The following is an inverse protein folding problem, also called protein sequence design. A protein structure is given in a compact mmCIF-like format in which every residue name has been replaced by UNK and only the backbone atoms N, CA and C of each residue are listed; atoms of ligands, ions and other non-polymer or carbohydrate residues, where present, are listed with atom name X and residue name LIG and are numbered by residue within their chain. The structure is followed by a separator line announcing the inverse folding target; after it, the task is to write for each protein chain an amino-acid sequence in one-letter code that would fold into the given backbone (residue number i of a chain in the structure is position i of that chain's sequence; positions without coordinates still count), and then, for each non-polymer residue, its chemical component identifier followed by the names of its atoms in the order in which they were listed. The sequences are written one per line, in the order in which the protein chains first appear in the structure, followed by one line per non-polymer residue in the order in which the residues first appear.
data_IF_463973180245
#
_entry.id   IF_463973180245
#
_cell.length_a   1.000
_cell.length_b   1.000
_cell.length_c   1.000
_cell.angle_alpha   90.00
_cell.angle_beta   90.00
_cell.angle_gamma   90.00
#
_symmetry.space_group_name_H-M   'P 1'
#
loop_
_entity.id
_entity.type
_entity.pdbx_description
1 polymer ?
#
# COMPACT_ATOMS: atom_id res chain seq x y z
N UNK A 1 12.43 -4.95 6.22
CA UNK A 1 11.64 -3.78 5.60
C UNK A 1 10.63 -4.89 5.31
N UNK A 2 11.16 -5.16 3.49
CA UNK A 2 10.64 -6.02 2.88
C UNK A 2 11.48 -7.58 2.69
N UNK A 3 10.83 -8.18 2.25
CA UNK A 3 11.78 -9.96 2.97
C UNK A 3 9.98 -10.78 2.70
N UNK A 4 10.85 -12.07 2.38
CA UNK A 4 10.14 -13.17 2.38
C UNK A 4 9.09 -13.52 3.30
N UNK A 5 10.06 -13.48 4.25
CA UNK A 5 9.52 -14.00 5.94
C UNK A 5 8.77 -13.30 6.21
N UNK A 6 8.53 -11.64 6.23
CA UNK A 6 6.92 -10.59 6.11
C UNK A 6 6.16 -11.18 5.81
N UNK A 7 6.04 -11.40 4.42
CA UNK A 7 4.88 -11.88 3.92
C UNK A 7 4.43 -13.49 3.97
N UNK A 8 5.37 -13.96 3.93
CA UNK A 8 4.92 -15.20 4.94
C UNK A 8 3.90 -15.38 6.49
N UNK A 9 5.13 -14.49 7.09
CA UNK A 9 4.12 -14.37 8.35
C UNK A 9 2.83 -13.05 8.44
N UNK A 10 2.78 -12.58 7.37
CA UNK A 10 1.51 -11.74 7.16
C UNK A 10 0.25 -12.71 6.84
N UNK A 11 0.40 -13.67 5.77
CA UNK A 11 -0.22 -14.66 5.49
C UNK A 11 -0.77 -15.57 6.12
N UNK A 12 0.04 -16.20 7.41
CA UNK A 12 0.02 -16.88 8.14
C UNK A 12 -0.57 -16.38 9.00
N UNK A 13 -0.39 -15.18 9.63
CA UNK A 13 -1.05 -14.50 10.83
C UNK A 13 -2.91 -14.76 10.48
N UNK A 14 -2.98 -13.55 9.25
CA UNK A 14 -4.46 -13.65 8.36
C UNK A 14 -5.23 -14.75 8.32
N UNK A 15 -4.43 -16.03 7.83
CA UNK A 15 -5.36 -17.02 7.79
C UNK A 15 -5.69 -17.90 9.44
N UNK A 16 -5.12 -17.41 10.42
CA UNK A 16 -5.67 -17.40 11.42
C UNK A 16 -6.55 -17.04 12.35
N UNK A 17 -6.99 -16.01 11.29
CA UNK A 17 -7.80 -15.08 12.30
C UNK A 17 -7.50 -14.13 13.07
N UNK A 18 -6.06 -14.02 12.88
CA UNK A 18 -4.83 -13.29 13.64
C UNK A 18 -4.99 -11.43 13.21
N UNK A 19 -4.53 -10.54 14.00
CA UNK A 19 -4.40 -9.35 13.29
C UNK A 19 -2.71 -9.05 12.92
N UNK A 20 -2.30 -8.74 11.68
CA UNK A 20 -1.27 -8.70 11.19
C UNK A 20 -0.79 -6.99 11.59
N UNK A 21 0.38 -6.75 12.53
CA UNK A 21 0.58 -5.50 13.01
C UNK A 21 1.70 -5.10 12.15
N UNK A 22 1.47 -3.84 11.31
CA UNK A 22 2.78 -3.32 10.36
C UNK A 22 3.66 -2.27 11.17
N UNK A 23 4.81 -2.78 12.38
CA UNK A 23 5.23 -1.28 12.46
C UNK A 23 6.53 -0.71 11.96
N UNK A 24 6.22 0.75 11.80
CA UNK A 24 7.01 0.99 10.78
C UNK A 24 8.59 0.68 11.32
N UNK A 25 8.97 0.48 10.05
CA UNK A 25 10.69 -0.02 10.30
C UNK A 25 11.71 0.95 10.13
N UNK A 26 11.50 2.07 9.76
CA UNK A 26 12.08 3.45 10.05
C UNK A 26 12.19 3.89 11.67
N UNK A 27 11.51 3.50 12.70
CA UNK A 27 11.42 3.58 13.84
C UNK A 27 12.13 3.66 15.18
N UNK A 28 12.40 4.70 15.74
CA UNK A 28 13.65 4.13 16.48
C UNK A 28 13.37 3.10 17.84
N UNK A 29 14.12 2.76 18.52
CA UNK A 29 13.97 1.74 20.02
C UNK A 29 12.89 2.34 20.92
N UNK A 30 12.42 3.83 21.14
CA UNK A 30 11.73 3.82 21.91
C UNK A 30 10.35 4.24 21.48
N UNK A 31 10.28 4.27 19.66
CA UNK A 31 8.90 4.04 19.37
C UNK A 31 8.42 2.70 19.06
N UNK A 32 9.50 2.35 18.87
CA UNK A 32 9.15 0.48 18.22
C UNK A 32 8.34 0.23 19.75
N UNK A 33 9.03 0.46 21.03
CA UNK A 33 8.00 0.21 22.39
C UNK A 33 7.18 0.84 22.30
N UNK A 34 7.03 1.69 21.56
CA UNK A 34 5.15 2.45 21.95
C UNK A 34 4.60 1.55 20.85
N UNK A 35 4.99 0.98 19.85
CA UNK A 35 4.08 0.25 18.92
C UNK A 35 3.72 -0.97 19.72
N UNK A 36 4.42 -1.89 20.77
CA UNK A 36 5.04 -3.31 21.07
C UNK A 36 3.81 -2.98 22.12
N UNK A 37 3.84 -1.87 23.20
CA UNK A 37 2.83 -1.44 23.93
C UNK A 37 1.57 -0.96 24.06
N UNK A 38 1.34 -0.55 22.62
CA UNK A 38 0.25 0.32 22.30
C UNK A 38 -0.53 -1.29 21.74
N UNK A 39 -0.21 -2.15 20.98
CA UNK A 39 -0.70 -3.45 20.28
C UNK A 39 -0.76 -4.12 20.66
N UNK A 40 0.40 -4.60 22.34
CA UNK A 40 0.16 -5.79 22.63
C UNK A 40 0.13 -7.19 22.13
N UNK A 41 1.41 -7.27 21.29
CA UNK A 41 1.07 -8.26 20.29
C UNK A 41 1.33 -10.27 20.90
N UNK A 42 1.19 -10.83 20.63
CA UNK A 42 1.17 -11.97 21.22
C UNK A 42 2.85 -12.54 20.82
N UNK A 43 3.27 -12.04 19.50
CA UNK A 43 4.40 -12.39 18.94
C UNK A 43 5.03 -11.28 18.30
N UNK A 44 6.64 -11.00 18.39
CA UNK A 44 7.26 -9.59 17.30
C UNK A 44 8.05 -10.89 16.46
N UNK A 45 7.91 -10.32 15.05
CA UNK A 45 8.72 -11.05 14.11
C UNK A 45 9.51 -9.80 13.39
N UNK A 46 10.94 -9.92 13.67
CA UNK A 46 11.53 -8.42 12.93
C UNK A 46 12.66 -9.16 12.59
N UNK A 47 13.40 -8.27 11.93
CA UNK A 47 14.98 -8.78 11.02
C UNK A 47 15.70 -8.13 12.22
N UNK A 48 16.78 -8.85 12.52
CA UNK A 48 17.92 -8.61 12.80
C UNK A 48 18.49 -7.10 13.63
N UNK A 49 18.45 -6.04 12.61
CA UNK A 49 19.01 -4.82 12.18
C UNK A 49 18.00 -3.97 13.06
N UNK A 50 16.27 -4.12 13.28
CA UNK A 50 15.14 -3.77 13.96
C UNK A 50 15.56 -3.65 15.31
N UNK A 51 15.57 -5.15 15.90
CA UNK A 51 16.06 -5.52 16.86
C UNK A 51 17.12 -5.26 17.97
N UNK A 52 17.94 -4.65 16.75
CA UNK A 52 19.08 -4.38 17.31
C UNK A 52 18.67 -2.66 18.18
N UNK A 53 17.97 -1.96 17.38
CA UNK A 53 17.50 -0.68 17.80
C UNK A 53 16.89 -0.59 19.40
N UNK A 54 16.55 -1.68 19.77
CA UNK A 54 15.90 -1.93 21.15
C UNK A 54 16.94 -1.64 22.34
N UNK A 55 18.51 -1.85 21.74
CA UNK A 55 19.66 -1.84 22.74
C UNK A 55 19.63 -3.16 23.73
N UNK A 56 19.16 -4.13 23.33
CA UNK A 56 19.39 -5.72 24.45
C UNK A 56 17.82 -5.19 25.45
N UNK A 57 17.18 -4.23 25.25
CA UNK A 57 16.08 -4.00 25.94
C UNK A 57 14.79 -5.37 25.55
N UNK A 58 14.26 -6.13 26.14
CA UNK A 58 13.48 -6.82 26.36
C UNK A 58 11.71 -6.76 25.65
N UNK A 59 11.79 -6.28 24.96
CA UNK A 59 10.47 -6.03 24.33
C UNK A 59 9.17 -6.66 24.78
N UNK A 60 8.98 -7.72 26.01
CA UNK A 60 7.72 -8.31 26.78
C UNK A 60 7.22 -8.92 26.58
N UNK A 61 7.58 -9.60 24.89
CA UNK A 61 7.16 -10.55 24.24
C UNK A 61 7.76 -11.64 23.67
N UNK A 62 7.12 -12.70 22.98
CA UNK A 62 7.95 -13.60 22.70
C UNK A 62 8.61 -13.15 21.27
N UNK A 63 9.85 -13.26 20.69
CA UNK A 63 10.31 -12.76 19.87
C UNK A 63 10.83 -13.90 18.65
N UNK A 64 10.33 -13.31 17.35
CA UNK A 64 11.51 -14.45 16.12
C UNK A 64 11.97 -13.83 15.31
N UNK A 65 13.60 -13.59 15.75
CA UNK A 65 14.75 -12.80 14.54
C UNK A 65 14.55 -13.84 13.52
N UNK A 66 14.40 -12.80 12.08
CA UNK A 66 13.69 -13.60 10.48
C UNK A 66 14.68 -14.41 10.06
N UNK A 67 16.44 -13.67 10.23
CA UNK A 67 17.40 -14.20 10.06
C UNK A 67 17.93 -16.00 10.30
N UNK A 68 17.57 -15.89 12.16
CA UNK A 68 17.79 -17.20 12.71
C UNK A 68 16.46 -17.71 13.27
N UNK A 69 15.39 -17.67 13.35
CA UNK A 69 14.44 -18.26 13.93
C UNK A 69 13.55 -18.67 12.76
N UNK A 70 13.18 -18.06 11.32
CA UNK A 70 12.14 -18.32 10.62
C UNK A 70 12.23 -19.45 9.98
N UNK A 71 13.29 -19.88 9.58
CA UNK A 71 13.55 -21.68 8.93
C UNK A 71 12.84 -22.66 10.07
N UNK A 72 12.85 -22.56 11.04
CA UNK A 72 12.81 -23.49 12.26
C UNK A 72 11.09 -23.13 12.24
N UNK A 73 10.35 -22.50 12.03
CA UNK A 73 9.18 -21.93 12.24
C UNK A 73 8.20 -22.90 10.85
N UNK A 74 9.04 -22.54 9.72
CA UNK A 74 8.26 -23.12 8.13
C UNK A 74 8.59 -24.73 8.27
N UNK A 75 10.01 -24.79 9.23
CA UNK A 75 10.27 -26.54 9.12
C UNK A 75 9.29 -27.60 9.92
N UNK A 76 8.34 -26.60 11.45
CA UNK A 76 8.19 -26.98 12.51
C UNK A 76 7.16 -28.07 12.42
N UNK A 77 5.92 -27.84 11.14
CA UNK A 77 4.91 -28.65 10.88
C UNK A 77 4.43 -28.75 9.62
N UNK A 78 5.51 -29.10 8.78
CA UNK A 78 4.96 -28.73 7.07
C UNK A 78 3.75 -29.43 6.47
N UNK A 79 3.23 -30.28 7.61
CA UNK A 79 2.14 -31.98 7.09
C UNK A 79 0.67 -31.06 7.86
N UNK A 80 0.71 -29.70 8.68
CA UNK A 80 -0.24 -29.42 9.50
C UNK A 80 -1.18 -28.62 8.61
N UNK A 81 -2.56 -29.08 8.40
CA UNK A 81 -3.73 -28.67 8.07
C UNK A 81 -4.05 -27.01 8.00
N UNK A 82 -4.25 -25.97 7.56
CA UNK A 82 -4.35 -25.23 7.43
C UNK A 82 -5.98 -24.61 8.74
N UNK A 83 -5.94 -23.53 9.35
CA UNK A 83 -6.38 -22.90 10.43
C UNK A 83 -7.95 -23.30 9.95
N UNK A 84 -9.27 -23.58 10.51
CA UNK A 84 -10.26 -23.68 9.72
C UNK A 84 -11.33 -22.81 10.58
N UNK A 85 -10.65 -21.95 11.09
CA UNK A 85 -11.37 -20.91 12.33
C UNK A 85 -12.33 -20.39 11.36
N UNK A 86 -13.36 -19.77 11.71
CA UNK A 86 -14.44 -19.24 11.15
C UNK A 86 -13.76 -17.58 11.29
N UNK A 87 -13.54 -16.94 10.07
CA UNK A 87 -13.17 -15.53 9.93
C UNK A 87 -14.09 -14.78 9.38
N UNK A 88 -14.93 -13.73 9.84
CA UNK A 88 -15.64 -13.08 9.65
C UNK A 88 -15.05 -11.61 8.95
N UNK A 89 -15.74 -10.86 7.57
CA UNK A 89 -15.32 -9.91 6.76
C UNK A 89 -14.87 -8.84 7.30
N UNK A 90 -15.56 -8.73 8.61
CA UNK A 90 -15.70 -7.00 9.68
C UNK A 90 -14.68 -7.45 10.38
N UNK A 91 -14.25 -8.80 10.72
CA UNK A 91 -12.75 -8.92 11.77
C UNK A 91 -11.41 -7.96 11.69
N UNK A 92 -11.01 -7.63 11.91
CA UNK A 92 -9.87 -6.72 11.60
C UNK A 92 -8.26 -7.95 11.46
N UNK A 93 -7.93 -7.58 10.59
CA UNK A 93 -6.96 -8.18 9.39
C UNK A 93 -5.63 -7.61 9.61
N UNK A 94 -5.54 -6.37 9.36
CA UNK A 94 -4.49 -5.79 9.78
C UNK A 94 -4.59 -4.32 10.73
N UNK A 95 -3.39 -3.80 10.92
CA UNK A 95 -3.24 -2.52 12.04
C UNK A 95 -1.96 -2.07 11.38
N UNK A 96 -2.04 -0.71 10.53
CA UNK A 96 -1.01 0.02 9.81
C UNK A 96 -0.82 1.48 11.00
N UNK A 97 0.32 1.55 11.60
CA UNK A 97 0.33 3.12 12.45
C UNK A 97 0.23 3.66 11.21
N UNK A 98 0.36 5.13 11.26
CA UNK A 98 -0.28 6.41 10.72
C UNK A 98 0.36 7.78 11.17
N UNK A 99 2.14 8.47 11.11
CA UNK A 99 1.64 9.84 11.63
C UNK A 99 0.60 10.42 12.05
N UNK A 100 0.19 10.73 12.77
CA UNK A 100 -0.85 11.83 12.98
C UNK A 100 -0.62 13.31 13.52
N UNK A 101 -0.74 14.42 12.60
CA UNK A 101 -0.41 15.44 12.78
C UNK A 101 -0.02 16.03 14.30
N UNK A 102 -0.67 15.79 15.16
CA UNK A 102 -0.37 16.36 16.37
C UNK A 102 -0.44 15.28 17.98
N UNK A 103 0.06 14.13 17.60
CA UNK A 103 0.70 13.07 18.54
C UNK A 103 1.48 11.95 18.01
N UNK A 104 1.42 10.72 18.92
CA UNK A 104 2.27 9.63 18.83
C UNK A 104 1.35 8.58 17.66
N UNK A 105 1.72 7.72 16.55
CA UNK A 105 1.18 7.56 15.42
C UNK A 105 0.01 6.48 16.21
N UNK A 106 -0.69 6.36 15.08
CA UNK A 106 -1.78 5.58 15.35
C UNK A 106 -2.59 4.38 14.72
N UNK A 107 -2.48 3.40 15.32
CA UNK A 107 -3.48 1.79 14.54
C UNK A 107 -4.14 2.03 13.57
N UNK A 108 -4.04 2.84 12.71
CA UNK A 108 -5.49 2.33 11.83
C UNK A 108 -6.08 0.74 11.20
N UNK A 109 -7.15 0.49 11.57
CA UNK A 109 -7.44 -0.75 11.69
C UNK A 109 -8.07 -1.06 9.99
N UNK A 110 -7.19 -2.05 9.37
CA UNK A 110 -8.00 -2.46 7.98
C UNK A 110 -8.79 -3.95 8.45
N UNK A 111 -10.25 -4.46 8.08
CA UNK A 111 -10.77 -5.72 8.32
C UNK A 111 -10.42 -6.26 7.27
N UNK A 112 -10.60 -7.67 6.70
CA UNK A 112 -10.90 -8.50 6.01
C UNK A 112 -11.47 -8.04 4.66
N UNK A 113 -12.53 -6.98 4.89
CA UNK A 113 -13.85 -6.87 3.74
C UNK A 113 -12.74 -5.45 3.25
N UNK A 114 -12.12 -4.71 4.35
CA UNK A 114 -11.17 -3.32 3.93
C UNK A 114 -10.07 -3.97 2.78
N UNK A 115 -9.68 -5.09 3.05
CA UNK A 115 -8.44 -5.65 2.10
C UNK A 115 -8.75 -6.26 0.72
N UNK A 116 -10.27 -6.97 0.95
CA UNK A 116 -10.91 -7.49 -0.17
C UNK A 116 -11.44 -6.67 -1.08
N UNK A 117 -11.93 -5.44 -0.63
CA UNK A 117 -12.44 -4.01 -1.50
C UNK A 117 -11.38 -3.67 -2.34
N UNK A 118 -10.34 -3.62 -1.73
CA UNK A 118 -9.05 -2.98 -2.38
C UNK A 118 -8.76 -3.78 -3.52
N UNK A 119 -8.70 -5.18 -3.42
CA UNK A 119 -8.38 -6.49 -4.51
C UNK A 119 -9.38 -6.60 -5.16
N UNK A 120 -11.04 -6.47 -5.06
CA UNK A 120 -11.61 -5.82 -6.07
C UNK A 120 -11.62 -4.87 -6.98
N UNK A 121 -11.31 -3.96 -6.36
CA UNK A 121 -11.74 -3.03 -6.99
C UNK A 121 -10.32 -2.61 -8.01
N UNK A 122 -8.93 -3.15 -7.54
CA UNK A 122 -7.85 -3.49 -8.50
C UNK A 122 -8.13 -4.21 -9.89
N UNK A 123 -8.92 -5.40 -9.23
CA UNK A 123 -9.46 -6.75 -10.54
C UNK A 123 -10.24 -5.54 -11.36
N UNK A 124 -11.32 -5.09 -11.03
CA UNK A 124 -12.35 -4.67 -11.55
C UNK A 124 -11.71 -3.44 -12.76
N UNK A 125 -10.70 -2.59 -12.32
CA UNK A 125 -9.82 -1.39 -12.79
C UNK A 125 -9.42 -2.02 -13.73
N UNK A 126 -8.36 -2.78 -13.80
CA UNK A 126 -7.63 -3.87 -14.61
C UNK A 126 -8.32 -4.54 -15.66
N UNK A 127 -9.98 -5.11 -15.44
CA UNK A 127 -10.59 -5.77 -16.31
C UNK A 127 -11.24 -4.58 -16.94
N UNK A 128 -11.47 -3.30 -16.10
CA UNK A 128 -11.86 -2.42 -17.47
C UNK A 128 -11.39 -1.66 -18.12
N UNK A 129 -9.88 -1.57 -17.52
CA UNK A 129 -8.95 -1.15 -18.61
C UNK A 129 -8.55 -2.06 -19.79
N UNK A 130 -8.76 -3.68 -19.87
CA UNK A 130 -8.28 -4.23 -20.50
C UNK A 130 -9.91 -4.17 -21.39
N UNK A 131 -10.69 -4.21 -20.97
CA UNK A 131 -12.13 -4.00 -21.87
C UNK A 131 -12.20 -3.11 -22.87
N UNK A 132 -11.29 -1.66 -22.44
CA UNK A 132 -11.15 -0.28 -23.30
C UNK A 132 -10.03 -0.65 -24.42
N UNK A 133 -8.92 -1.17 -23.59
CA UNK A 133 -7.74 -1.03 -24.44
C UNK A 133 -7.47 -2.95 -24.36
N UNK A 134 -8.01 -3.71 -25.44
CA UNK A 134 -7.54 -5.04 -25.26
C UNK A 134 -6.03 -5.43 -25.52
N UNK A 135 -5.77 -6.48 -24.39
CA UNK A 135 -4.14 -6.46 -24.81
C UNK A 135 -4.17 -7.51 -25.73
N UNK A 136 -2.75 -7.70 -26.36
CA UNK A 136 -2.57 -8.75 -27.29
C UNK A 136 -2.59 -10.08 -26.80
N UNK A 137 -2.77 -10.90 -27.89
CA UNK A 137 -3.36 -12.11 -26.81
C UNK A 137 -2.31 -13.22 -26.83
N UNK A 138 -1.11 -13.09 -27.19
CA UNK A 138 0.17 -13.29 -26.55
C UNK A 138 1.41 -12.00 -25.47
N UNK A 139 0.91 -11.07 -24.93
CA UNK A 139 0.99 -10.52 -24.21
C UNK A 139 1.29 -11.59 -22.73
N UNK A 140 3.09 -11.18 -22.28
CA UNK A 140 3.41 -12.03 -21.61
C UNK A 140 2.48 -11.83 -19.96
N UNK A 141 2.54 -12.58 -18.88
CA UNK A 141 1.97 -12.00 -17.43
C UNK A 141 2.47 -10.70 -17.05
N UNK A 142 2.10 -10.06 -16.12
CA UNK A 142 2.38 -9.47 -15.32
C UNK A 142 3.31 -9.54 -14.54
N UNK A 143 4.63 -9.40 -14.28
CA UNK A 143 5.79 -8.89 -13.77
C UNK A 143 5.65 -7.86 -12.67
N UNK A 144 5.16 -7.57 -11.89
CA UNK A 144 5.60 -5.95 -10.84
C UNK A 144 6.55 -5.78 -9.71
N UNK A 145 7.30 -4.70 -9.64
CA UNK A 145 8.45 -4.11 -9.04
C UNK A 145 7.99 -3.71 -7.86
N UNK A 146 7.74 -3.45 -7.07
CA UNK A 146 7.40 -2.93 -5.40
C UNK A 146 8.52 -2.49 -5.05
N UNK A 147 8.53 -0.96 -4.56
CA UNK A 147 9.61 -0.63 -3.85
C UNK A 147 9.26 0.09 -2.72
N UNK A 148 8.10 0.35 -2.37
CA UNK A 148 7.37 0.65 -1.22
C UNK A 148 7.59 -0.34 0.02
N UNK A 149 7.60 -0.28 1.50
CA UNK A 149 7.82 -0.89 2.38
C UNK A 149 6.55 -1.47 2.62
N UNK A 150 6.33 -2.75 2.82
CA UNK A 150 5.05 -3.44 3.88
C UNK A 150 4.76 -3.02 4.84
N UNK A 151 5.30 -2.41 5.40
CA UNK A 151 4.70 -1.68 7.11
C UNK A 151 3.69 -0.41 6.04
N UNK A 152 3.82 -0.15 5.31
CA UNK A 152 2.55 0.90 4.84
C UNK A 152 1.80 0.24 4.11
N UNK A 153 0.38 0.81 4.01
CA UNK A 153 -0.76 0.25 3.35
C UNK A 153 -0.86 0.48 1.70
N UNK A 154 -0.01 1.01 0.82
CA UNK A 154 0.63 1.11 -0.42
C UNK A 154 1.26 -0.06 -0.91
N UNK A 155 2.22 -0.26 0.32
CA UNK A 155 3.05 -2.08 -0.56
C UNK A 155 1.82 -3.07 -0.13
N UNK A 156 1.40 -2.88 1.22
CA UNK A 156 0.79 -4.23 1.55
C UNK A 156 -0.78 -4.75 1.04
N UNK A 157 -1.30 -3.73 1.17
CA UNK A 157 -3.02 -3.70 0.82
C UNK A 157 -2.56 -3.65 -1.32
N UNK A 158 -2.29 -2.33 -1.48
CA UNK A 158 -2.37 -2.01 -3.01
C UNK A 158 -1.19 -3.04 -3.86
N UNK A 159 -0.15 -4.03 -3.04
CA UNK A 159 0.66 -4.55 -3.52
C UNK A 159 0.86 -5.86 -3.58
N UNK A 160 1.53 -6.14 -2.24
CA UNK A 160 1.18 -7.48 -1.99
C UNK A 160 -0.18 -8.30 -1.68
N UNK A 161 -1.16 -8.43 -1.14
CA UNK A 161 -2.66 -8.84 -1.27
C UNK A 161 -2.73 -8.78 -2.22
N UNK A 162 -2.78 -7.59 -3.19
CA UNK A 162 -3.43 -7.29 -4.42
C UNK A 162 -2.68 -8.17 -5.67
N UNK A 163 -1.27 -8.63 -5.91
CA UNK A 163 -0.26 -9.22 -6.61
C UNK A 163 -0.66 -10.95 -6.30
N UNK A 164 -0.44 -10.90 -4.88
CA UNK A 164 -0.67 -12.33 -4.57
C UNK A 164 -2.28 -13.24 -4.84
N UNK A 165 -2.75 -11.99 -4.22
CA UNK A 165 -4.53 -12.51 -4.52
C UNK A 165 -5.41 -12.80 -5.87
N UNK A 166 -4.43 -11.69 -6.67
CA UNK A 166 -4.48 -12.31 -8.86
C UNK A 166 -3.82 -13.37 -8.98
N UNK A 167 -2.90 -13.41 -8.49
CA UNK A 167 -1.90 -14.75 -9.24
C UNK A 167 -1.37 -14.36 -9.75
N UNK A 168 -0.71 -12.98 -9.66
CA UNK A 168 0.19 -12.07 -10.16
C UNK A 168 1.76 -12.21 -9.22
N UNK A 169 2.73 -11.94 -10.67
CA UNK A 169 4.38 -12.32 -9.72
C UNK A 169 4.59 -10.92 -9.22
N UNK A 170 5.67 -10.68 -8.20
CA UNK A 170 6.11 -9.47 -8.03
C UNK A 170 7.59 -9.49 -7.57
N UNK A 171 8.32 -8.59 -7.84
CA UNK A 171 9.62 -8.48 -7.16
C UNK A 171 9.64 -7.55 -6.38
N UNK A 172 10.13 -7.71 -5.27
CA UNK A 172 10.38 -6.68 -4.05
C UNK A 172 12.03 -6.10 -4.03
N UNK A 173 11.85 -4.92 -3.82
CA UNK A 173 13.29 -4.13 -3.42
C UNK A 173 13.44 -4.75 -1.95
N UNK A 174 14.58 -4.86 -1.73
CA UNK A 174 15.03 -5.70 -0.24
C UNK A 174 16.01 -4.09 -0.16
N UNK A 175 15.77 -3.78 1.23
CA UNK A 175 17.24 -2.60 1.55
C UNK A 175 16.71 -1.26 1.16
N UNK A 176 17.49 0.15 1.10
CA UNK A 176 17.33 0.94 0.80
C UNK A 176 17.06 1.06 -0.60
N UNK A 177 16.35 2.21 -1.03
CA UNK A 177 16.22 2.69 -2.34
C UNK A 177 17.41 3.33 -3.03
N UNK A 178 17.58 2.35 -4.20
CA UNK A 178 18.22 3.27 -5.13
C UNK A 178 17.70 3.37 -6.46
N UNK A 179 17.86 4.34 -7.30
CA UNK A 179 17.37 4.64 -8.49
C UNK A 179 18.29 3.27 -9.90
N UNK A 180 19.07 3.11 -9.42
CA UNK A 180 20.20 2.49 -10.31
C UNK A 180 19.98 0.95 -10.06
N UNK A 181 19.33 0.68 -8.93
CA UNK A 181 18.95 -0.78 -8.73
C UNK A 181 17.45 -0.85 -9.26
N UNK A 182 16.51 0.16 -9.13
CA UNK A 182 15.36 -0.16 -9.79
C UNK A 182 15.34 -0.32 -11.32
N UNK A 183 16.08 0.72 -12.20
CA UNK A 183 16.19 0.34 -13.84
C UNK A 183 17.02 -0.84 -14.32
N UNK A 184 18.30 -1.39 -13.25
CA UNK A 184 18.67 -2.46 -13.27
C UNK A 184 17.77 -3.85 -13.53
N UNK A 185 16.70 -3.81 -12.33
CA UNK A 185 15.90 -4.68 -12.00
C UNK A 185 14.56 -4.93 -13.50
N UNK A 186 14.40 -3.30 -13.24
CA UNK A 186 13.58 -3.15 -14.73
C UNK A 186 13.74 -4.28 -15.84
N UNK A 187 14.90 -3.71 -16.44
CA UNK A 187 16.07 -4.54 -17.64
C UNK A 187 16.24 -5.92 -17.29
N UNK A 188 17.10 -6.48 -16.53
CA UNK A 188 17.32 -7.40 -16.05
C UNK A 188 15.97 -8.87 -16.04
N UNK A 189 15.36 -8.32 -15.24
CA UNK A 189 13.95 -9.17 -15.04
C UNK A 189 12.29 -8.75 -16.01
N UNK A 190 13.09 -7.71 -16.42
CA UNK A 190 11.84 -7.35 -17.94
C UNK A 190 10.60 -7.20 -16.82
N UNK A 191 10.53 -5.90 -15.91
CA UNK A 191 9.74 -5.89 -15.30
C UNK A 191 8.33 -5.36 -16.35
N UNK A 192 7.41 -5.29 -15.87
CA UNK A 192 6.21 -4.52 -16.65
C UNK A 192 5.37 -3.74 -15.80
N UNK A 193 5.08 -3.56 -14.82
CA UNK A 193 4.75 -2.68 -13.99
C UNK A 193 5.63 -2.06 -13.02
N UNK A 194 5.37 -0.88 -11.94
CA UNK A 194 6.31 -0.32 -11.36
C UNK A 194 5.28 0.76 -10.58
N UNK A 195 5.13 0.33 -8.97
CA UNK A 195 4.16 1.22 -8.16
C UNK A 195 5.54 2.25 -7.62
N UNK A 196 4.62 3.56 -7.71
CA UNK A 196 6.11 4.62 -7.08
C UNK A 196 5.51 5.35 -6.31
N UNK A 197 6.42 6.68 -5.74
CA UNK A 197 5.20 7.88 -5.20
C UNK A 197 6.43 8.82 -6.10
N UNK A 198 5.87 9.86 -5.37
CA UNK A 198 6.59 10.91 -6.01
C UNK A 198 8.16 11.65 -5.85
N UNK A 199 8.80 10.81 -5.03
CA UNK A 199 10.39 10.57 -4.69
C UNK A 199 10.90 9.96 -5.24
N UNK A 200 10.23 8.79 -5.42
CA UNK A 200 11.18 7.84 -6.03
C UNK A 200 11.07 7.94 -7.73
N UNK A 201 9.88 8.47 -8.27
CA UNK A 201 9.97 8.34 -9.24
C UNK A 201 10.91 9.66 -10.16
N UNK A 202 10.67 10.75 -9.38
CA UNK A 202 12.15 11.78 -9.20
C UNK A 202 13.06 11.47 -9.43
N UNK A 203 13.54 10.48 -8.68
CA UNK A 203 14.97 10.00 -7.95
C UNK A 203 15.47 9.13 -9.33
N UNK A 204 14.34 8.44 -10.30
CA UNK A 204 14.42 7.78 -11.54
C UNK A 204 14.68 8.29 -13.18
N UNK A 205 13.85 9.29 -12.58
CA UNK A 205 13.69 10.22 -14.55
C UNK A 205 14.87 10.95 -14.47
N UNK A 206 15.24 11.84 -13.39
CA UNK A 206 16.27 12.67 -13.26
C UNK A 206 18.22 12.38 -12.50
N UNK A 207 17.82 10.48 -12.85
CA UNK A 207 19.28 9.99 -12.94
C UNK A 207 19.81 10.19 -14.18
N UNK A 208 20.94 10.12 -14.23
CA UNK A 208 22.39 10.47 -15.19
C UNK A 208 22.37 9.60 -15.63
N UNK A 209 22.28 8.27 -15.30
CA UNK A 209 22.58 6.92 -15.90
C UNK A 209 20.63 6.39 -16.59
N UNK A 210 19.98 7.09 -16.38
CA UNK A 210 18.16 6.81 -16.92
C UNK A 210 18.39 6.31 -18.54
N UNK A 211 19.33 7.46 -19.37
CA UNK A 211 19.33 6.53 -20.71
C UNK A 211 20.47 5.39 -21.16
N UNK A 212 20.76 4.39 -19.79
CA UNK A 212 21.63 3.74 -19.98
C UNK A 212 20.82 2.17 -20.07
N UNK A 213 19.76 2.06 -19.48
CA UNK A 213 18.84 1.20 -18.95
C UNK A 213 17.84 0.70 -20.52
N UNK A 214 17.45 -0.62 -20.61
CA UNK A 214 16.54 -0.87 -21.36
C UNK A 214 15.07 -0.96 -20.44
N UNK A 215 14.21 -0.04 -20.54
CA UNK A 215 13.21 -0.11 -19.40
C UNK A 215 12.32 -0.69 -20.43
N UNK A 216 11.86 -0.19 -22.07
CA UNK A 216 10.70 -0.97 -22.43
C UNK A 216 10.04 -1.60 -21.91
N UNK A 217 10.26 -2.79 -21.20
CA UNK A 217 9.11 -4.19 -20.80
C UNK A 217 8.45 -2.92 -19.49
N UNK A 218 8.69 -2.06 -19.43
CA UNK A 218 7.29 -0.98 -18.63
C UNK A 218 6.48 -1.41 -19.62
N UNK A 219 5.00 -1.51 -19.10
CA UNK A 219 3.54 -1.53 -18.82
C UNK A 219 2.54 -0.54 -18.76
N UNK A 220 2.89 0.00 -17.05
CA UNK A 220 2.31 0.32 -16.59
C UNK A 220 3.03 0.93 -15.73
N UNK A 221 2.77 2.27 -15.31
CA UNK A 221 3.24 2.95 -14.03
C UNK A 221 2.47 3.50 -13.25
N UNK A 222 2.60 3.62 -11.99
CA UNK A 222 1.26 3.59 -11.10
C UNK A 222 1.55 4.25 -10.05
N UNK A 223 1.23 5.21 -9.30
CA UNK A 223 1.74 5.62 -8.41
C UNK A 223 0.89 6.36 -7.19
N UNK A 224 1.26 7.04 -6.35
CA UNK A 224 0.61 8.35 -5.12
C UNK A 224 1.08 8.19 -3.59
N UNK A 225 0.19 8.61 -3.22
CA UNK A 225 0.76 9.01 -1.55
C UNK A 225 1.32 10.38 -1.23
N UNK A 226 1.70 11.13 -2.57
CA UNK A 226 2.62 12.56 -2.29
C UNK A 226 2.11 13.39 -3.38
N UNK A 227 1.77 14.34 -3.86
CA UNK A 227 1.45 15.36 -4.91
C UNK A 227 2.54 14.86 -5.51
N UNK A 228 2.55 14.67 -6.83
CA UNK A 228 3.11 14.53 -8.43
C UNK A 228 2.84 15.65 -9.49
N UNK A 229 3.87 16.45 -9.91
CA UNK A 229 4.02 17.85 -10.41
C UNK A 229 3.47 17.18 -11.92
N UNK A 230 2.59 18.24 -12.45
CA UNK A 230 2.65 17.86 -14.27
C UNK A 230 4.24 17.66 -14.65
N UNK A 231 5.29 18.60 -14.21
CA UNK A 231 6.15 18.38 -15.07
C UNK A 231 7.44 16.94 -14.23
N UNK A 232 6.80 16.51 -13.38
CA UNK A 232 7.04 15.24 -12.92
C UNK A 232 6.39 14.30 -14.20
N UNK A 233 5.38 14.40 -14.16
CA UNK A 233 4.48 13.48 -15.11
C UNK A 233 4.86 13.85 -17.01
N UNK A 234 5.43 14.45 -17.27
CA UNK A 234 5.89 15.03 -18.33
C UNK A 234 7.13 14.47 -18.56
N UNK A 235 8.38 14.85 -17.42
CA UNK A 235 9.77 14.09 -17.45
C UNK A 235 9.52 12.55 -17.53
N UNK A 236 8.65 12.22 -16.82
CA UNK A 236 8.43 10.47 -17.20
C UNK A 236 7.87 10.00 -18.13
N UNK A 237 7.06 10.90 -19.24
CA UNK A 237 7.10 10.19 -20.14
C UNK A 237 8.02 10.42 -21.20
N UNK A 238 9.07 10.82 -21.37
CA UNK A 238 10.54 11.37 -22.02
C UNK A 238 11.32 9.65 -21.49
N UNK A 239 11.10 9.42 -20.18
CA UNK A 239 11.58 8.46 -19.69
C UNK A 239 11.20 6.92 -20.22
N UNK A 240 9.97 7.06 -20.18
CA UNK A 240 8.86 6.06 -20.08
C UNK A 240 8.00 6.38 -20.89
N UNK A 241 8.57 6.22 -22.52
CA UNK A 241 7.52 6.42 -23.42
C UNK A 241 6.60 5.00 -24.02
N UNK A 242 7.04 4.04 -23.49
CA UNK A 242 5.87 3.07 -23.33
C UNK A 242 4.73 3.13 -22.45
N UNK A 243 5.08 3.78 -21.28
CA UNK A 243 3.51 4.30 -20.51
C UNK A 243 2.91 5.22 -20.31
N UNK A 244 3.01 5.86 -21.68
CA UNK A 244 2.47 7.36 -21.54
C UNK A 244 1.10 7.08 -21.31
N UNK A 245 0.49 6.12 -21.98
CA UNK A 245 -1.19 5.91 -22.05
C UNK A 245 -1.43 5.00 -21.30
N UNK A 246 -0.65 4.71 -20.09
CA UNK A 246 -0.99 3.77 -19.28
C UNK A 246 -0.54 3.77 -17.70
N UNK A 247 0.08 5.34 -17.73
CA UNK A 247 0.53 5.80 -16.25
C UNK A 247 -0.80 5.86 -15.58
N UNK A 248 -0.60 5.80 -14.33
CA UNK A 248 -2.16 6.49 -13.21
C UNK A 248 -1.24 7.02 -11.76
N UNK A 249 -1.89 8.08 -11.46
CA UNK A 249 -1.90 9.05 -10.34
C UNK A 249 -2.83 8.33 -9.10
N UNK A 250 -3.08 7.80 -8.19
CA UNK A 250 -3.81 7.98 -7.11
C UNK A 250 -4.16 8.97 -6.00
N UNK A 251 -5.07 8.84 -5.26
CA UNK A 251 -5.32 9.42 -4.44
C UNK A 251 -5.41 8.53 -3.47
N UNK A 252 -5.42 8.29 -1.72
CA UNK A 252 -5.64 7.79 -0.71
C UNK A 252 -4.75 7.30 0.45
N UNK A 253 -5.83 7.16 1.31
CA UNK A 253 -4.52 7.05 2.75
C UNK A 253 -5.31 5.31 3.50
N UNK A 254 -3.90 5.53 4.88
CA UNK A 254 -4.19 4.12 5.21
C UNK A 254 -5.91 4.05 5.85
N UNK A 255 -6.64 5.13 6.51
CA UNK A 255 -7.56 5.10 6.70
C UNK A 255 -8.77 4.68 5.99
N UNK A 256 -8.55 4.69 4.14
CA UNK A 256 -8.65 4.59 3.60
C UNK A 256 -8.33 2.95 2.51
N UNK A 257 -8.02 2.65 3.13
CA UNK A 257 -7.09 0.88 3.16
C UNK A 257 -6.08 0.88 1.80
N UNK A 258 -5.96 2.18 1.13
CA UNK A 258 -4.79 3.21 0.14
C UNK A 258 -5.14 3.74 -0.68
N UNK A 259 -6.50 3.24 -1.68
CA UNK A 259 -6.59 4.25 -3.13
C UNK A 259 -8.03 4.56 -2.82
N UNK A 260 -8.57 5.51 -3.06
CA UNK A 260 -9.89 6.07 -2.33
C UNK A 260 -10.20 7.11 -4.27
N UNK A 261 -9.29 7.36 -5.11
CA UNK A 261 -9.05 7.71 -6.70
C UNK A 261 -8.57 7.86 -7.20
N UNK A 262 -8.50 7.47 -8.63
CA UNK A 262 -7.53 7.13 -9.45
C UNK A 262 -7.53 8.33 -11.03
N UNK A 263 -6.51 8.64 -11.43
CA UNK A 263 -6.54 9.00 -12.87
C UNK A 263 -5.80 9.00 -13.32
N UNK A 264 -5.91 7.90 -14.70
CA UNK A 264 -4.74 7.22 -15.68
C UNK A 264 -5.56 6.92 -16.80
N UNK A 265 -4.03 6.81 -17.63
CA UNK A 265 -4.22 7.11 -19.29
C UNK A 265 -4.74 8.15 -19.85
N UNK A 266 -5.58 8.30 -20.65
CA UNK A 266 -6.03 9.43 -21.44
C UNK A 266 -6.74 10.70 -20.71
N UNK A 267 -7.23 10.22 -19.29
CA UNK A 267 -7.92 10.89 -18.60
C UNK A 267 -7.05 11.97 -17.65
N UNK A 268 -5.69 11.15 -17.24
CA UNK A 268 -4.69 12.10 -16.77
C UNK A 268 -3.69 12.76 -18.22
N UNK A 269 -4.03 12.28 -19.04
CA UNK A 269 -3.33 13.05 -20.44
C UNK A 269 -4.18 14.89 -20.14
N UNK A 270 -5.63 14.84 -20.19
CA UNK A 270 -6.31 15.73 -20.57
C UNK A 270 -6.20 16.20 -18.99
N UNK A 271 -5.79 15.73 -17.97
CA UNK A 271 -6.27 16.31 -16.77
C UNK A 271 -5.19 16.08 -15.75
N UNK A 272 -3.80 16.38 -16.00
CA UNK A 272 -2.30 16.29 -15.19
C UNK A 272 -2.81 16.85 -13.79
N UNK A 273 -3.32 17.63 -13.76
CA UNK A 273 -3.24 18.00 -12.16
C UNK A 273 -4.74 17.20 -11.24
N UNK A 274 -5.35 16.32 -12.00
CA UNK A 274 -6.71 15.85 -11.19
C UNK A 274 -5.76 14.15 -10.56
N UNK A 275 -6.33 14.26 -9.25
CA UNK A 275 -6.41 12.57 -8.73
C UNK A 275 -7.26 11.49 -9.10
N UNK A 276 -7.80 12.17 -9.90
CA UNK A 276 -9.13 11.23 -10.42
C UNK A 276 -10.43 11.32 -10.11
N UNK A 277 -10.80 10.25 -10.29
CA UNK A 277 -12.45 9.63 -10.07
C UNK A 277 -12.61 8.44 -8.94
N UNK A 278 -13.21 8.42 -8.40
CA UNK A 278 -13.48 7.24 -7.15
C UNK A 278 -13.64 6.03 -8.03
N UNK A 279 -13.40 5.14 -7.62
CA UNK A 279 -13.60 3.56 -8.32
C UNK A 279 -15.06 3.22 -7.69
N UNK A 280 -15.94 2.07 -8.35
CA UNK A 280 -16.97 1.72 -7.92
C UNK A 280 -17.35 1.68 -6.38
N UNK A 281 -18.34 1.52 -5.83
CA UNK A 281 -18.61 1.31 -4.54
C UNK A 281 -17.99 2.47 -3.52
N UNK A 282 -17.43 3.47 -4.00
CA UNK A 282 -16.53 4.73 -3.05
C UNK A 282 -17.31 5.85 -3.79
N UNK A 283 -17.59 6.31 -2.60
CA UNK A 283 -18.21 8.04 -2.96
C UNK A 283 -17.36 8.82 -2.33
N UNK A 284 -17.21 9.98 -3.14
CA UNK A 284 -16.68 11.52 -2.54
C UNK A 284 -17.18 12.18 -2.34
N UNK A 285 -17.45 12.94 -1.45
CA UNK A 285 -17.89 14.74 -1.26
C UNK A 285 -16.55 15.37 -0.88
N UNK A 286 -17.27 16.69 -1.40
CA UNK A 286 -16.33 18.34 -0.60
C UNK A 286 -16.97 18.85 0.02
N UNK A 287 -16.63 19.28 1.37
CA UNK A 287 -17.55 19.42 2.62
C UNK A 287 -16.27 21.03 2.64
N UNK A 288 -17.92 22.25 2.82
CA UNK A 288 -17.43 22.99 3.83
C UNK A 288 -16.82 23.48 5.48
N UNK A 289 -16.82 24.66 5.73
CA UNK A 289 -16.02 24.71 7.29
C UNK A 289 -17.22 24.32 8.24
N UNK A 290 -18.61 24.29 7.83
CA UNK A 290 -19.79 24.10 7.99
C UNK A 290 -20.27 22.57 8.04
N UNK A 291 -19.58 21.54 7.09
CA UNK A 291 -19.70 20.36 6.96
C UNK A 291 -20.84 20.34 5.84
N UNK A 292 -21.40 21.32 5.23
CA UNK A 292 -22.14 21.16 4.05
C UNK A 292 -21.60 20.70 2.80
N UNK A 293 -22.25 20.47 2.19
CA UNK A 293 -21.61 19.31 1.09
C UNK A 293 -21.59 21.37 0.14
N UNK A 294 -20.39 21.20 -0.79
CA UNK A 294 -19.95 22.26 -1.85
C UNK A 294 -20.42 21.34 -2.59
N UNK A 295 -20.40 23.09 -3.94
CA UNK A 295 -20.58 22.67 -5.63
C UNK A 295 -19.46 22.28 -6.45
N UNK A 296 -19.64 21.95 -7.41
CA UNK A 296 -19.09 21.52 -8.03
C UNK A 296 -17.80 22.65 -8.64
N UNK A 297 -16.58 22.71 -8.28
CA UNK A 297 -15.66 23.80 -8.77
C UNK A 297 -14.86 24.59 -7.39
N UNK A 298 -15.62 24.43 -6.30
CA UNK A 298 -16.03 24.55 -4.77
C UNK A 298 -14.70 24.05 -4.41
N UNK A 299 -13.37 24.82 -3.05
CA UNK A 299 -12.65 23.74 -2.49
C UNK A 299 -13.03 23.54 -1.21
N UNK A 300 -12.89 22.33 -0.69
CA UNK A 300 -13.12 22.20 0.70
C UNK A 300 -12.32 21.11 1.46
N UNK A 301 -12.32 20.56 2.18
CA UNK A 301 -12.70 18.87 2.94
C UNK A 301 -12.91 17.91 2.25
N UNK A 302 -12.14 17.13 1.90
CA UNK A 302 -12.25 15.93 0.77
C UNK A 302 -12.80 14.71 1.64
N UNK A 303 -14.59 14.19 1.74
CA UNK A 303 -14.78 13.17 2.76
C UNK A 303 -14.93 11.71 1.78
N UNK A 304 -15.14 10.68 1.84
CA UNK A 304 -14.81 9.24 1.29
C UNK A 304 -15.78 8.33 1.83
N UNK A 305 -16.40 8.09 1.52
CA UNK A 305 -17.31 6.75 1.98
C UNK A 305 -17.75 5.60 0.82
N UNK A 306 -17.14 4.24 1.58
CA UNK A 306 -16.89 2.66 0.75
C UNK A 306 -16.34 1.75 1.77
N UNK A 307 -16.27 0.35 0.89
CA UNK A 307 -15.98 -0.50 1.67
C UNK A 307 -14.12 -0.45 2.46
N UNK A 308 -13.94 0.38 1.57
CA UNK A 308 -12.46 0.77 1.54
C UNK A 308 -11.70 1.21 2.81
N UNK A 309 -13.14 2.06 3.98
CA UNK A 309 -13.02 3.09 4.95
C UNK A 309 -13.11 2.23 6.07
N UNK A 310 -11.52 2.64 6.88
CA UNK A 310 -11.73 1.88 7.99
C UNK A 310 -12.55 2.04 9.20
N UNK A 311 -12.49 1.36 10.21
CA UNK A 311 -13.90 1.05 11.28
C UNK A 311 -13.43 2.53 11.94
N UNK A 312 -12.10 2.25 12.20
CA UNK A 312 -11.17 3.18 13.32
C UNK A 312 -10.19 3.05 13.46
N UNK A 313 -9.04 3.72 14.34
CA UNK A 313 -7.95 3.07 15.03
C UNK A 313 -8.38 2.35 16.33
N UNK A 314 -6.79 1.64 16.17
CA UNK A 314 -6.95 0.57 17.49
C UNK A 314 -7.00 1.67 18.84
N UNK A 315 -7.94 1.03 19.59
CA UNK A 315 -8.12 1.08 21.14
C UNK A 315 -8.28 2.73 21.24
N UNK A 316 -8.69 3.30 19.97
CA UNK A 316 -9.51 4.67 20.09
C UNK A 316 -10.83 4.66 19.32
N UNK A 317 -11.21 4.30 19.83
CA UNK A 317 -13.13 3.68 19.18
C UNK A 317 -13.41 5.15 18.70
N UNK A 318 -14.06 5.13 17.28
CA UNK A 318 -14.65 6.78 16.96
C UNK A 318 -16.03 6.70 18.02
N UNK A 319 -16.15 8.51 18.18
CA UNK A 319 -17.24 8.86 18.80
C UNK A 319 -18.20 8.34 17.84
N UNK A 320 -19.59 8.08 18.67
CA UNK A 320 -20.66 7.08 17.78
C UNK A 320 -21.21 8.23 17.50
N UNK A 321 -21.29 8.22 16.11
CA UNK A 321 -22.14 9.51 14.83
C UNK A 321 -23.35 8.50 15.13
N UNK A 322 -24.12 9.82 15.57
CA UNK A 322 -25.75 9.78 15.64
C UNK A 322 -25.71 9.27 13.86
N UNK A 323 -26.96 8.54 13.52
CA UNK A 323 -27.07 7.68 12.38
C UNK A 323 -27.19 8.82 11.07
N UNK A 324 -26.32 8.98 10.10
CA UNK A 324 -26.12 10.10 8.85
C UNK A 324 -25.32 10.84 9.22
N UNK A 325 -24.59 11.30 10.08
CA UNK A 325 -22.75 11.80 9.89
C UNK A 325 -21.74 10.74 9.94
N UNK A 326 -20.77 11.38 8.29
CA UNK A 326 -19.69 10.63 8.00
C UNK A 326 -19.03 11.57 8.77
N UNK A 327 -18.35 11.26 10.05
CA UNK A 327 -16.80 11.58 10.48
C UNK A 327 -16.36 11.46 8.87
N UNK A 328 -15.07 12.54 8.47
CA UNK A 328 -13.92 11.96 7.29
C UNK A 328 -12.71 11.47 7.76
N UNK A 329 -12.38 10.00 7.07
CA UNK A 329 -11.34 9.27 7.14
C UNK A 329 -10.06 10.48 7.06
N UNK A 330 -9.83 11.29 8.21
CA UNK A 330 -9.12 12.46 7.85
C UNK A 330 -7.54 11.46 8.16
N UNK A 331 -6.62 11.82 7.30
CA UNK A 331 -5.58 12.32 7.28
C UNK A 331 -5.85 13.79 7.88
N UNK A 332 -5.90 14.28 8.61
CA UNK A 332 -5.22 15.68 8.92
C UNK A 332 -3.67 16.03 7.95
N UNK A 333 -3.35 16.71 7.36
CA UNK A 333 -2.76 17.03 6.45
C UNK A 333 -1.75 18.36 7.09
#
# INVERSE_FOLDING_TARGET
ANSPEWIITFWATVSLGAIAVGLNGWWTGPEIRYGVDDCEPALLVADARRLARLEGADPGVPVVEMETGFESLVAYAPGAPLPDEAIDEDDPAVILYTSGTTGRPKGAINTHRNVNSMLQLNLFSGTRSAMLNPPPPDLPPNLALVTSPLFHVSALNAACCMYLGLGLSSIWLVGRFDPVVVMRLIESERITSWGFTGTVLHRVVHHPDAGKYDLSSLRTLGGGGSPISVALLERSKEVFPNVRGSMAVGYGLTESSALAATNSGMELELFPESVGRTPPTVSLEIRGPDGGVLADGEEGEIYVRGPIIMPGYWRRPRPSLPMGGSEPATSDA
#
